data_IF_949169997991
#
_entry.id   IF_949169997991
#
_cell.length_a   1.000
_cell.length_b   1.000
_cell.length_c   1.000
_cell.angle_alpha   90.00
_cell.angle_beta   90.00
_cell.angle_gamma   90.00
#
_symmetry.space_group_name_H-M   'P 1'
#
loop_
_entity.id
_entity.type
_entity.pdbx_description
1 polymer ?
#
# COMPACT_ATOMS: atom_id res chain seq x y z
N UNK A 1 -6.80 18.18 -1.54
CA UNK A 1 -7.70 18.43 -1.81
C UNK A 1 -7.77 20.33 -2.77
N UNK A 2 -7.28 20.86 -2.03
CA UNK A 2 -7.05 22.49 -3.13
C UNK A 2 -6.44 22.24 -4.08
N UNK A 3 -4.74 21.49 -3.73
CA UNK A 3 -4.43 21.24 -5.13
C UNK A 3 -4.77 20.67 -6.36
N UNK A 4 -5.76 19.21 -6.11
CA UNK A 4 -5.95 18.65 -7.22
C UNK A 4 -7.05 19.85 -7.36
N UNK A 5 -7.34 20.66 -6.98
CA UNK A 5 -8.43 21.53 -7.83
C UNK A 5 -7.95 22.39 -8.18
N UNK A 6 -7.13 22.85 -8.34
CA UNK A 6 -6.07 23.72 -9.07
C UNK A 6 -5.23 23.41 -10.11
N UNK A 7 -4.43 21.79 -10.06
CA UNK A 7 -4.64 21.35 -11.19
C UNK A 7 -5.72 21.15 -11.88
N UNK A 8 -7.04 20.59 -11.75
CA UNK A 8 -7.68 20.30 -12.56
C UNK A 8 -8.17 21.59 -13.43
N UNK A 9 -8.28 22.47 -12.87
CA UNK A 9 -8.12 24.04 -13.43
C UNK A 9 -7.14 24.33 -14.06
N UNK A 10 -6.10 23.74 -13.81
CA UNK A 10 -5.30 24.56 -14.95
C UNK A 10 -5.45 23.28 -16.27
N UNK A 11 -5.33 21.62 -16.14
CA UNK A 11 -5.07 20.65 -17.08
C UNK A 11 -6.93 21.25 -18.17
N UNK A 12 -7.69 21.88 -17.86
CA UNK A 12 -8.49 22.08 -18.10
C UNK A 12 -8.66 23.07 -19.34
N UNK A 13 -7.66 24.36 -18.91
CA UNK A 13 -7.56 25.42 -19.34
C UNK A 13 -6.00 25.05 -20.50
N UNK A 14 -5.18 24.36 -20.47
CA UNK A 14 -4.27 23.87 -21.31
C UNK A 14 -4.60 23.50 -22.66
N UNK A 15 -6.45 23.57 -23.01
CA UNK A 15 -6.55 23.44 -23.76
C UNK A 15 -6.34 21.91 -25.07
N UNK A 16 -5.77 21.01 -24.26
CA UNK A 16 -5.37 20.02 -24.55
C UNK A 16 -6.22 18.51 -24.95
N UNK A 17 -6.66 17.60 -25.67
CA UNK A 17 -7.18 16.78 -25.76
C UNK A 17 -7.07 15.74 -24.42
N UNK A 18 -8.23 15.67 -24.26
CA UNK A 18 -8.23 14.68 -22.89
C UNK A 18 -7.89 13.08 -23.10
N UNK A 19 -7.73 12.45 -23.99
CA UNK A 19 -6.91 11.28 -24.35
C UNK A 19 -5.51 11.71 -24.40
N UNK A 20 -4.91 12.76 -24.56
CA UNK A 20 -3.18 13.55 -24.09
C UNK A 20 -3.16 13.51 -22.61
N UNK A 21 -4.27 13.38 -21.53
CA UNK A 21 -3.87 13.66 -20.34
C UNK A 21 -3.57 12.55 -19.42
N UNK A 22 -2.27 12.25 -18.53
CA UNK A 22 -2.23 11.69 -18.00
C UNK A 22 -1.73 12.09 -16.63
N UNK A 23 -2.42 11.98 -15.53
CA UNK A 23 -1.96 12.33 -13.87
C UNK A 23 -1.63 11.12 -13.37
N UNK A 24 -0.64 11.17 -12.74
CA UNK A 24 0.26 10.51 -12.01
C UNK A 24 0.37 11.20 -10.23
N UNK A 25 0.00 10.42 -9.32
CA UNK A 25 0.04 10.72 -7.48
C UNK A 25 0.39 9.98 -6.58
N UNK A 26 1.52 10.24 -6.28
CA UNK A 26 2.00 9.24 -5.23
C UNK A 26 0.98 9.52 -4.11
N UNK A 27 1.38 8.92 -2.86
CA UNK A 27 0.75 9.02 -1.39
C UNK A 27 -0.46 9.85 -1.47
N UNK A 28 -0.41 10.89 -0.72
CA UNK A 28 -1.22 11.86 -0.77
C UNK A 28 -1.54 12.48 -2.14
N UNK A 29 -0.85 12.32 -3.10
CA UNK A 29 -0.50 12.90 -4.33
C UNK A 29 -1.73 12.02 -5.70
N UNK A 30 -1.61 10.28 -4.98
CA UNK A 30 -3.08 9.78 -5.53
C UNK A 30 -4.31 10.63 -5.62
N UNK A 31 -4.92 10.96 -3.85
CA UNK A 31 -5.95 11.83 -4.16
C UNK A 31 -5.74 13.14 -4.94
N UNK A 32 -4.81 13.71 -4.37
CA UNK A 32 -5.18 15.32 -5.06
C UNK A 32 -5.04 15.05 -7.16
N UNK A 33 -4.59 13.93 -7.54
CA UNK A 33 -4.80 13.28 -8.82
C UNK A 33 -6.10 13.33 -9.22
N UNK A 34 -7.13 12.45 -8.10
CA UNK A 34 -8.50 12.18 -8.14
C UNK A 34 -9.32 13.15 -8.29
N UNK A 35 -8.49 14.80 -7.42
CA UNK A 35 -9.42 16.23 -6.99
C UNK A 35 -8.89 16.23 -8.83
N UNK A 36 -7.96 15.78 -8.72
CA UNK A 36 -7.46 16.87 -10.07
C UNK A 36 -8.73 16.19 -11.81
N UNK A 37 -8.71 15.07 -11.85
CA UNK A 37 -9.78 14.16 -12.85
C UNK A 37 -11.25 14.96 -12.46
N UNK A 38 -11.52 14.88 -11.05
CA UNK A 38 -13.37 15.25 -10.49
C UNK A 38 -13.25 16.87 -11.32
N UNK A 39 -11.86 17.60 -10.54
CA UNK A 39 -12.25 18.84 -11.36
C UNK A 39 -12.33 19.56 -12.62
N UNK A 40 -11.82 18.63 -13.31
CA UNK A 40 -11.20 18.63 -15.06
C UNK A 40 -13.26 18.23 -15.66
N UNK A 41 -13.32 16.85 -14.54
CA UNK A 41 -14.57 16.22 -15.24
C UNK A 41 -15.66 17.71 -15.12
N UNK A 42 -15.97 18.07 -13.76
CA UNK A 42 -17.09 19.14 -13.55
C UNK A 42 -17.20 20.52 -14.84
N UNK A 43 -15.64 20.40 -15.64
CA UNK A 43 -15.59 21.60 -16.66
C UNK A 43 -16.17 20.79 -18.01
N UNK A 44 -16.34 19.45 -18.09
CA UNK A 44 -16.49 19.16 -19.22
C UNK A 44 -15.07 18.31 -20.00
N UNK A 45 -14.49 17.89 -18.92
CA UNK A 45 -12.90 17.31 -19.54
C UNK A 45 -12.94 15.94 -18.45
N UNK A 46 -13.14 14.73 -19.49
CA UNK A 46 -12.64 13.24 -18.64
C UNK A 46 -11.31 13.16 -19.13
N UNK A 47 -10.14 13.63 -18.06
CA UNK A 47 -8.72 13.51 -18.57
C UNK A 47 -9.00 11.75 -18.86
N UNK A 48 -7.80 11.11 -19.68
CA UNK A 48 -7.53 9.68 -20.59
C UNK A 48 -7.09 8.52 -19.29
N UNK A 49 -5.99 9.35 -18.37
CA UNK A 49 -5.55 8.11 -17.21
C UNK A 49 -5.24 8.97 -15.95
N UNK A 50 -5.35 8.00 -14.73
CA UNK A 50 -5.08 8.32 -13.53
C UNK A 50 -4.02 7.42 -13.16
N UNK A 51 -3.02 7.44 -12.66
CA UNK A 51 -1.82 6.72 -12.12
C UNK A 51 -2.04 6.71 -10.74
N UNK A 52 -2.29 6.15 -9.71
CA UNK A 52 -2.48 6.06 -8.21
C UNK A 52 -1.56 5.18 -7.86
N UNK A 53 -0.33 5.89 -7.14
CA UNK A 53 0.78 4.78 -6.85
C UNK A 53 0.91 5.07 -5.10
N UNK A 54 0.75 3.77 -4.90
CA UNK A 54 0.20 3.64 -3.47
C UNK A 54 -0.51 4.43 -2.49
N UNK A 55 -1.66 4.78 -3.00
CA UNK A 55 -3.14 5.89 -2.61
C UNK A 55 -2.55 5.90 -0.80
N UNK A 56 -2.56 6.88 -0.17
CA UNK A 56 -2.45 7.42 1.29
C UNK A 56 -3.63 6.49 1.76
N UNK A 57 -3.85 5.41 2.88
CA UNK A 57 -4.51 4.97 3.58
C UNK A 57 -4.57 6.33 4.44
N UNK A 58 -4.52 6.61 5.52
CA UNK A 58 -4.60 7.81 6.39
C UNK A 58 -5.50 8.90 5.79
N UNK A 59 -7.02 9.00 6.64
CA UNK A 59 -8.11 9.46 6.25
C UNK A 59 -8.53 9.29 5.11
N UNK A 60 -8.44 8.52 4.60
CA UNK A 60 -8.63 8.17 2.90
C UNK A 60 -9.55 6.69 3.18
N UNK A 61 -9.03 5.43 3.54
CA UNK A 61 -9.64 4.37 3.94
C UNK A 61 -11.06 4.16 4.37
N UNK A 62 -11.74 5.16 4.55
CA UNK A 62 -13.12 4.98 4.51
C UNK A 62 -13.87 6.31 3.59
N UNK A 63 -13.16 7.55 3.22
CA UNK A 63 -13.50 8.27 2.01
C UNK A 63 -14.48 7.95 1.10
N UNK A 64 -15.47 8.41 0.87
CA UNK A 64 -16.34 8.24 -0.10
C UNK A 64 -15.56 8.85 -1.69
N UNK A 65 -16.22 8.03 -2.84
CA UNK A 65 -14.98 8.09 -3.54
C UNK A 65 -15.14 10.09 -3.99
N UNK A 66 -16.35 10.59 -3.31
CA UNK A 66 -16.00 12.48 -3.85
C UNK A 66 -15.20 12.96 -3.33
N UNK A 67 -14.36 12.32 -1.97
CA UNK A 67 -13.66 12.85 -0.97
C UNK A 67 -12.22 11.93 -1.66
N UNK A 68 -12.00 10.74 -2.24
CA UNK A 68 -10.29 10.25 -2.61
C UNK A 68 -10.39 9.95 -3.86
N UNK A 69 -9.79 9.20 -4.33
CA UNK A 69 -9.13 8.65 -5.89
C UNK A 69 -10.03 7.53 -6.25
N UNK A 70 -11.04 8.01 -7.02
CA UNK A 70 -11.86 6.73 -7.35
C UNK A 70 -11.55 6.67 -9.18
N UNK A 71 -12.19 5.52 -9.78
CA UNK A 71 -12.41 4.90 -10.67
C UNK A 71 -13.10 5.70 -11.99
N UNK A 72 -14.18 6.73 -10.99
CA UNK A 72 -14.55 7.30 -11.76
C UNK A 72 -13.73 8.88 -12.22
N UNK A 73 -12.95 8.99 -11.64
CA UNK A 73 -12.45 10.15 -11.83
C UNK A 73 -11.58 10.58 -13.35
N UNK A 74 -10.94 9.20 -14.49
CA UNK A 74 -10.99 9.13 -15.40
C UNK A 74 -11.52 8.30 -16.67
N UNK A 75 -10.79 8.02 -17.62
CA UNK A 75 -11.25 7.31 -18.53
C UNK A 75 -10.58 6.25 -18.30
N UNK A 76 -10.16 6.08 -17.80
CA UNK A 76 -8.87 4.50 -17.11
C UNK A 76 -8.20 5.10 -15.92
N UNK A 77 -8.03 4.26 -14.57
CA UNK A 77 -7.50 4.62 -13.48
C UNK A 77 -6.40 3.45 -13.01
N UNK A 78 -5.26 2.88 -13.26
CA UNK A 78 -4.88 2.20 -12.30
C UNK A 78 -3.97 2.79 -11.26
N UNK A 79 -4.17 1.62 -10.58
CA UNK A 79 -3.70 1.92 -8.70
C UNK A 79 -2.65 0.58 -8.33
N UNK A 80 -1.61 1.09 -7.88
CA UNK A 80 -0.18 0.21 -7.42
C UNK A 80 -0.12 0.44 -5.88
N UNK A 81 -0.33 -0.94 -4.88
CA UNK A 81 -0.83 -0.82 -3.59
C UNK A 81 0.68 -1.68 -3.10
N UNK A 82 1.55 -1.01 -2.58
CA UNK A 82 2.71 -1.15 -2.09
C UNK A 82 2.46 -1.53 -0.63
N UNK A 83 2.01 -0.61 0.14
CA UNK A 83 2.24 -0.42 1.59
C UNK A 83 0.80 -0.68 2.52
N UNK A 84 -0.18 -1.29 2.24
CA UNK A 84 -1.68 -1.61 2.55
C UNK A 84 -2.11 -1.21 3.76
N UNK A 85 -1.49 -1.63 4.60
CA UNK A 85 -1.43 -1.87 6.15
C UNK A 85 -1.13 -0.39 6.88
N UNK A 86 -0.07 -0.03 6.20
CA UNK A 86 0.63 1.13 7.10
C UNK A 86 0.37 2.60 6.40
N UNK A 87 1.11 2.83 5.35
CA UNK A 87 0.88 3.94 4.61
C UNK A 87 -0.41 4.51 3.18
N UNK A 88 -0.41 3.02 2.42
CA UNK A 88 -0.77 3.30 1.68
C UNK A 88 -2.58 3.19 1.52
N UNK A 89 -3.55 2.82 0.80
CA UNK A 89 -4.89 2.05 0.86
C UNK A 89 -5.30 1.06 0.29
N UNK A 90 -5.91 0.35 1.78
CA UNK A 90 -6.16 -1.43 1.29
C UNK A 90 -7.42 -1.48 0.15
N UNK A 91 -8.31 -0.58 0.28
CA UNK A 91 -9.17 -1.32 -0.77
C UNK A 91 -8.73 -0.84 -2.11
N UNK A 92 -9.59 -1.83 -3.11
CA UNK A 92 -9.10 -1.28 -4.23
C UNK A 92 -9.71 0.11 -4.85
N UNK A 93 -9.43 1.20 -5.68
CA UNK A 93 -10.35 2.20 -6.02
C UNK A 93 -10.12 2.79 -7.48
N UNK A 94 -9.57 1.99 -8.22
CA UNK A 94 -9.23 2.06 -9.52
C UNK A 94 -9.65 0.86 -10.72
N UNK A 95 -9.66 1.10 -11.90
CA UNK A 95 -10.20 0.01 -13.19
C UNK A 95 -9.55 -1.01 -12.98
N UNK A 96 -8.60 -1.10 -12.30
CA UNK A 96 -7.17 -1.84 -11.69
C UNK A 96 -6.21 -1.80 -10.93
N UNK A 97 -6.08 -2.66 -10.10
CA UNK A 97 -5.42 -2.84 -8.58
C UNK A 97 -4.70 -3.67 -8.87
N UNK A 98 -3.12 -3.20 -8.82
CA UNK A 98 -1.87 -4.29 -8.73
C UNK A 98 -1.51 -4.31 -7.06
N UNK A 99 -1.39 -5.27 -6.72
CA UNK A 99 -0.92 -5.70 -5.42
C UNK A 99 0.38 -6.59 -5.52
N UNK A 100 1.88 -6.02 -5.75
CA UNK A 100 3.09 -6.95 -5.49
C UNK A 100 3.02 -7.63 -4.11
N UNK A 101 3.41 -8.29 -4.39
CA UNK A 101 3.50 -8.90 -2.93
C UNK A 101 2.95 -9.02 -1.94
N UNK A 102 1.68 -8.85 -2.18
CA UNK A 102 0.26 -8.80 -1.29
C UNK A 102 -0.03 -7.75 -1.09
N UNK A 103 0.56 -6.43 -1.63
CA UNK A 103 0.70 -4.88 -1.75
C UNK A 103 1.04 -4.49 -0.38
N UNK A 104 1.57 -5.28 0.54
CA UNK A 104 2.11 -5.46 2.02
C UNK A 104 3.38 -4.88 2.22
N UNK A 105 4.37 -5.68 2.27
CA UNK A 105 5.50 -5.30 2.81
C UNK A 105 6.68 -5.99 1.07
N UNK A 106 7.21 -5.44 1.14
CA UNK A 106 7.76 -5.39 -0.73
C UNK A 106 8.89 -6.19 0.15
N UNK A 107 9.56 -6.98 -0.98
CA UNK A 107 11.07 -7.47 -0.42
C UNK A 107 12.06 -6.41 -0.47
N UNK A 108 13.10 -6.65 0.79
CA UNK A 108 13.73 -5.71 1.23
C UNK A 108 13.40 -4.33 2.12
N UNK A 109 12.36 -4.46 1.88
CA UNK A 109 11.60 -3.41 3.32
C UNK A 109 11.64 -3.39 4.69
N UNK A 110 12.08 -5.12 5.07
CA UNK A 110 11.90 -5.04 6.39
C UNK A 110 12.61 -4.15 7.27
N UNK A 111 12.27 -3.58 8.51
CA UNK A 111 12.89 -2.81 9.58
C UNK A 111 12.79 -1.31 8.78
N UNK A 112 12.75 -0.38 7.21
CA UNK A 112 12.71 0.29 6.74
C UNK A 112 11.09 1.02 6.20
N UNK A 113 10.99 2.15 7.64
CA UNK A 113 9.42 2.97 7.41
C UNK A 113 9.56 3.34 5.61
N UNK A 114 8.67 3.54 5.22
CA UNK A 114 8.18 4.10 4.12
C UNK A 114 8.98 3.95 2.86
N UNK A 115 9.87 2.96 2.91
CA UNK A 115 10.54 1.80 1.68
C UNK A 115 9.01 1.48 1.40
N UNK A 116 8.75 -0.20 2.05
CA UNK A 116 7.16 -0.10 1.05
C UNK A 116 6.51 0.34 -0.02
N UNK A 117 6.46 1.73 0.73
CA UNK A 117 5.36 3.10 0.01
C UNK A 117 6.30 3.72 -0.57
N UNK A 118 6.96 3.89 -0.96
CA UNK A 118 8.35 4.32 -2.17
C UNK A 118 8.01 3.27 -3.04
N UNK A 119 8.78 1.94 -2.95
CA UNK A 119 8.39 0.82 -3.99
C UNK A 119 7.15 1.37 -5.38
N UNK A 120 6.01 1.69 -5.31
CA UNK A 120 5.12 2.28 -5.89
C UNK A 120 5.82 3.14 -6.96
N UNK A 121 6.38 4.07 -6.32
CA UNK A 121 7.01 5.33 -7.87
C UNK A 121 8.03 4.56 -8.30
N UNK A 122 9.07 3.59 -7.74
CA UNK A 122 10.46 3.01 -8.28
C UNK A 122 9.65 1.77 -9.02
N UNK A 123 8.62 1.15 -9.19
CA UNK A 123 8.43 -0.15 -9.80
C UNK A 123 7.74 0.58 -11.29
N UNK A 124 6.58 1.83 -10.90
CA UNK A 124 6.08 2.30 -11.94
C UNK A 124 7.14 3.25 -13.00
N UNK A 125 8.05 4.06 -12.23
CA UNK A 125 9.54 4.41 -12.95
C UNK A 125 10.17 3.61 -13.56
N UNK A 126 10.41 2.20 -13.27
CA UNK A 126 11.31 1.29 -13.82
C UNK A 126 10.11 0.20 -14.91
N UNK A 127 9.35 0.58 -15.07
CA UNK A 127 8.09 -0.16 -16.01
C UNK A 127 8.23 0.83 -17.61
N UNK A 128 9.30 2.10 -17.41
CA UNK A 128 9.41 2.87 -18.40
C UNK A 128 10.48 2.41 -19.02
N UNK A 129 11.50 2.52 -18.13
CA UNK A 129 13.12 2.36 -18.27
C UNK A 129 14.04 1.27 -18.65
N UNK A 130 13.04 0.22 -18.09
CA UNK A 130 14.13 -1.40 -17.96
C UNK A 130 13.79 -2.32 -18.60
N UNK A 131 12.68 -2.16 -19.29
CA UNK A 131 12.21 -3.42 -20.11
C UNK A 131 11.65 -4.27 -19.24
N UNK A 132 11.73 -4.32 -18.25
CA UNK A 132 11.15 -4.43 -17.17
C UNK A 132 9.76 -5.24 -17.27
N UNK A 133 9.02 -6.49 -17.32
CA UNK A 133 7.44 -6.58 -17.24
C UNK A 133 6.62 -7.49 -15.96
N UNK A 134 6.48 -6.41 -15.86
CA UNK A 134 5.83 -6.49 -14.27
C UNK A 134 4.36 -7.43 -14.39
N UNK A 135 4.17 -8.41 -14.94
CA UNK A 135 3.29 -9.23 -15.60
C UNK A 135 2.35 -9.37 -14.40
N UNK A 136 1.11 -9.28 -14.19
CA UNK A 136 0.20 -9.26 -13.35
C UNK A 136 -1.13 -9.90 -13.60
N UNK A 137 -1.65 -10.75 -12.66
CA UNK A 137 -2.72 -11.63 -12.73
C UNK A 137 -3.84 -11.84 -11.97
N UNK A 138 -5.16 -11.83 -12.93
CA UNK A 138 -6.13 -11.41 -12.13
C UNK A 138 -6.60 -13.00 -11.05
N UNK A 139 -6.88 -12.62 -9.89
CA UNK A 139 -7.23 -13.67 -8.74
C UNK A 139 -8.05 -13.24 -7.87
N UNK A 140 -8.45 -14.01 -7.31
CA UNK A 140 -9.77 -13.34 -6.65
C UNK A 140 -9.50 -12.87 -5.19
N UNK A 141 -8.28 -12.95 -4.70
CA UNK A 141 -7.35 -12.91 -3.26
C UNK A 141 -5.87 -13.05 -3.41
N UNK A 142 -5.46 -12.76 -2.59
CA UNK A 142 -3.25 -13.10 -2.63
C UNK A 142 -3.75 -14.67 -2.35
N UNK A 143 -4.55 -14.84 -1.11
CA UNK A 143 -4.57 -16.24 -0.59
C UNK A 143 -4.73 -18.01 -1.70
N UNK A 144 -5.55 -17.02 -2.92
CA UNK A 144 -5.61 -17.93 -4.26
C UNK A 144 -4.63 -17.64 -4.97
N UNK A 145 -4.13 -16.62 -4.89
CA UNK A 145 -3.34 -16.37 -5.74
C UNK A 145 -1.91 -17.02 -5.25
N UNK A 146 -1.66 -18.40 -5.45
CA UNK A 146 -0.99 -19.61 -4.72
C UNK A 146 -0.12 -19.87 -6.07
N UNK A 147 0.95 -18.83 -6.28
CA UNK A 147 1.93 -19.03 -7.18
C UNK A 147 2.71 -20.17 -7.60
N UNK A 148 2.98 -21.01 -6.23
CA UNK A 148 3.72 -22.21 -6.22
C UNK A 148 2.54 -23.75 -6.66
N UNK A 149 1.39 -23.40 -6.48
CA UNK A 149 0.51 -24.33 -7.48
C UNK A 149 0.38 -24.33 -8.58
N UNK A 150 0.78 -23.10 -9.10
CA UNK A 150 0.08 -22.66 -10.45
C UNK A 150 -1.43 -21.51 -10.63
N UNK A 151 -1.58 -21.71 -9.48
CA UNK A 151 -3.27 -20.77 -9.31
C UNK A 151 -3.57 -19.34 -10.02
N UNK A 152 -3.60 -19.16 -10.91
CA UNK A 152 -3.69 -17.68 -11.51
C UNK A 152 -3.06 -17.23 -11.99
N UNK A 153 -2.25 -18.42 -12.69
CA UNK A 153 -0.60 -18.34 -13.62
C UNK A 153 -0.80 -18.57 -14.86
N UNK A 154 -1.90 -18.64 -15.58
CA UNK A 154 -2.25 -18.83 -17.36
C UNK A 154 -3.09 -17.40 -17.55
N UNK A 155 -2.54 -17.21 -18.65
CA UNK A 155 -2.73 -15.78 -19.37
C UNK A 155 -2.30 -15.73 -20.67
N UNK A 156 -3.21 -15.47 -21.53
CA UNK A 156 -2.43 -15.26 -22.39
C UNK A 156 -2.66 -13.80 -22.96
N UNK A 157 -1.68 -13.34 -23.57
CA UNK A 157 -0.88 -11.82 -23.30
C UNK A 157 -1.84 -11.18 -24.67
N UNK A 158 -2.60 -10.78 -24.58
CA UNK A 158 -3.51 -10.15 -25.57
C UNK A 158 -5.39 -10.63 -26.36
N UNK A 159 -4.97 -11.76 -25.13
CA UNK A 159 -6.63 -11.70 -25.54
C UNK A 159 -7.73 -11.25 -24.78
N UNK A 160 -8.32 -10.68 -25.15
CA UNK A 160 -9.50 -10.01 -24.59
C UNK A 160 -9.91 -10.46 -23.08
N UNK A 161 -9.62 -11.41 -22.40
CA UNK A 161 -10.52 -12.09 -21.10
C UNK A 161 -9.85 -11.28 -19.95
N UNK A 162 -8.83 -10.38 -19.76
CA UNK A 162 -9.03 -9.39 -18.62
C UNK A 162 -8.23 -10.08 -17.90
N UNK A 163 -7.46 -11.31 -18.21
CA UNK A 163 -6.83 -12.11 -17.19
C UNK A 163 -5.54 -11.85 -16.59
N UNK A 164 -4.90 -10.95 -17.25
CA UNK A 164 -3.83 -10.23 -17.07
C UNK A 164 -3.41 -9.18 -17.51
N UNK A 165 -2.62 -8.41 -16.88
CA UNK A 165 -2.11 -6.70 -17.25
C UNK A 165 -0.64 -6.58 -16.80
N UNK A 166 -0.12 -5.63 -17.37
CA UNK A 166 1.34 -5.13 -17.08
C UNK A 166 0.98 -4.01 -16.71
N UNK A 167 1.42 -3.89 -14.87
CA UNK A 167 1.44 -2.86 -14.25
C UNK A 167 2.84 -1.74 -14.19
N UNK A 168 2.20 -0.75 -14.10
CA UNK A 168 2.38 0.38 -14.07
C UNK A 168 2.65 1.06 -15.59
N UNK A 169 3.56 2.03 -15.94
CA UNK A 169 2.94 2.90 -17.57
C UNK A 169 2.39 2.08 -18.90
N UNK A 170 2.77 1.20 -19.02
CA UNK A 170 2.12 -0.31 -19.76
C UNK A 170 0.61 -0.40 -19.78
N UNK A 171 0.13 -0.17 -18.47
CA UNK A 171 -1.53 -0.89 -18.05
C UNK A 171 -2.07 -0.57 -19.14
N UNK A 172 -2.46 0.85 -19.51
CA UNK A 172 -3.27 1.26 -20.81
C UNK A 172 -3.67 0.97 -21.70
N UNK A 173 -2.64 -0.31 -22.42
CA UNK A 173 -2.29 -1.17 -23.27
C UNK A 173 -3.43 -2.40 -22.96
N UNK A 174 -3.75 -2.34 -22.05
CA UNK A 174 -4.75 -3.67 -21.70
C UNK A 174 -5.80 -3.39 -20.72
N UNK A 175 -6.75 -2.33 -21.54
CA UNK A 175 -8.05 -2.11 -21.14
C UNK A 175 -9.17 -3.21 -21.07
N UNK A 176 -9.78 -3.84 -21.06
CA UNK A 176 -10.12 -5.16 -20.71
C UNK A 176 -9.73 -5.57 -19.37
N UNK A 177 -8.20 -5.63 -18.84
CA UNK A 177 -8.31 -5.78 -17.26
C UNK A 177 -8.87 -4.98 -16.34
N UNK A 178 -9.34 -5.59 -15.28
CA UNK A 178 -10.41 -5.01 -13.88
C UNK A 178 -10.00 -5.42 -13.09
N UNK A 179 -10.28 -4.90 -12.00
CA UNK A 179 -9.92 -5.65 -10.66
C UNK A 179 -8.82 -5.54 -10.08
N UNK A 180 -8.70 -6.71 -8.72
CA UNK A 180 -7.50 -6.34 -8.08
C UNK A 180 -6.45 -7.78 -9.10
N UNK A 181 -5.34 -7.64 -9.32
CA UNK A 181 -4.28 -8.32 -9.96
C UNK A 181 -2.61 -8.33 -8.81
N UNK A 182 -2.24 -9.45 -9.53
CA UNK A 182 -1.28 -10.02 -8.39
C UNK A 182 -0.34 -10.57 -9.16
N UNK A 183 1.55 -10.20 -8.54
CA UNK A 183 2.43 -10.28 -9.03
C UNK A 183 3.56 -10.23 -7.92
N UNK A 184 4.46 -11.05 -8.23
CA UNK A 184 5.77 -10.74 -7.51
C UNK A 184 6.85 -10.11 -8.32
N UNK A 185 7.66 -9.26 -6.76
CA UNK A 185 8.66 -8.90 -7.26
C UNK A 185 9.86 -9.00 -6.21
N UNK A 186 10.85 -8.68 -6.23
CA UNK A 186 12.56 -9.50 -6.05
C UNK A 186 12.68 -8.54 -5.05
N UNK A 187 13.65 -8.19 -3.93
CA UNK A 187 14.67 -7.71 -2.76
C UNK A 187 16.01 -7.27 -4.13
N UNK A 188 16.46 -7.64 -5.38
CA UNK A 188 16.91 -7.08 -6.30
C UNK A 188 17.39 -5.87 -6.34
N UNK A 189 18.47 -5.17 -6.66
CA UNK A 189 18.55 -3.75 -6.94
C UNK A 189 18.30 -3.80 -8.72
N UNK A 190 17.22 -2.81 -8.73
CA UNK A 190 16.77 -2.58 -9.55
C UNK A 190 17.37 -2.86 -11.15
N UNK A 191 16.58 -4.12 -11.98
CA UNK A 191 15.47 -3.84 -11.85
C UNK A 191 14.24 -5.31 -10.84
N UNK A 192 13.22 -4.56 -10.34
CA UNK A 192 12.86 -5.44 -9.16
C UNK A 192 11.74 -6.20 -10.44
N UNK A 193 11.30 -6.41 -11.41
CA UNK A 193 10.41 -7.66 -11.79
C UNK A 193 11.18 -8.62 -12.08
N UNK A 194 10.10 -9.62 -11.84
CA UNK A 194 10.78 -11.14 -11.93
C UNK A 194 10.21 -11.68 -13.52
N UNK A 195 11.52 -12.42 -13.59
CA UNK A 195 10.95 -13.03 -15.29
C UNK A 195 11.38 -14.63 -15.01
N UNK A 196 9.72 -14.98 -15.88
CA UNK A 196 10.08 -16.69 -15.86
C UNK A 196 10.45 -17.53 -14.63
N UNK A 197 9.84 -18.89 -14.49
CA UNK A 197 9.24 -19.49 -13.33
C UNK A 197 10.76 -19.68 -12.37
N UNK A 198 11.63 -19.84 -12.83
CA UNK A 198 13.34 -19.79 -11.94
C UNK A 198 13.77 -18.25 -11.43
N UNK A 199 13.02 -17.03 -11.71
CA UNK A 199 13.54 -15.77 -10.79
C UNK A 199 12.55 -16.03 -10.22
N UNK A 200 11.05 -16.62 -10.07
CA UNK A 200 10.24 -16.57 -9.48
C UNK A 200 9.92 -16.94 -8.16
N UNK A 201 10.52 -18.31 -8.29
CA UNK A 201 11.30 -18.99 -7.36
C UNK A 201 12.42 -18.49 -6.12
N UNK A 202 13.31 -17.84 -7.43
CA UNK A 202 14.61 -17.36 -6.42
C UNK A 202 14.05 -15.95 -6.06
N UNK A 203 12.53 -15.01 -5.88
CA UNK A 203 12.55 -14.50 -5.37
C UNK A 203 11.48 -14.88 -4.50
N UNK A 204 10.56 -15.93 -4.07
CA UNK A 204 9.82 -16.74 -3.16
C UNK A 204 10.97 -16.92 -2.08
N UNK A 205 11.83 -17.76 -2.33
CA UNK A 205 13.36 -18.31 -1.25
C UNK A 205 14.34 -16.98 -1.45
N UNK A 206 14.48 -16.15 -1.66
CA UNK A 206 14.93 -14.79 -0.77
C UNK A 206 14.49 -14.74 0.63
N UNK A 207 15.29 -14.54 1.64
CA UNK A 207 15.62 -14.36 3.11
C UNK A 207 14.17 -13.08 3.23
N UNK A 208 14.13 -12.76 2.37
CA UNK A 208 13.01 -11.06 2.93
C UNK A 208 11.84 -11.61 2.61
N UNK A 209 11.71 -12.22 1.80
CA UNK A 209 10.13 -12.67 1.38
C UNK A 209 9.84 -13.90 2.56
N UNK A 210 11.00 -15.08 2.28
CA UNK A 210 10.31 -15.82 3.80
C UNK A 210 10.39 -15.11 4.85
N UNK A 211 10.88 -14.58 5.44
CA UNK A 211 10.49 -13.50 6.65
C UNK A 211 9.32 -13.10 6.76
N UNK A 212 8.70 -11.87 5.41
CA UNK A 212 7.37 -11.56 4.93
C UNK A 212 6.27 -12.54 4.89
N UNK A 213 6.51 -14.28 4.58
CA UNK A 213 5.69 -15.34 4.18
C UNK A 213 5.67 -15.85 5.54
N UNK A 214 6.34 -15.70 6.57
CA UNK A 214 6.06 -16.65 8.17
C UNK A 214 5.86 -15.58 9.01
N UNK A 215 5.92 -14.69 8.91
CA UNK A 215 5.18 -13.67 9.37
C UNK A 215 3.68 -13.42 8.86
N UNK A 216 3.26 -14.64 8.30
CA UNK A 216 2.06 -14.44 7.69
C UNK A 216 0.69 -15.00 7.87
N UNK A 217 0.39 -16.35 7.97
CA UNK A 217 -1.04 -16.92 8.24
C UNK A 217 -1.76 -15.95 9.30
N UNK A 218 -1.30 -15.90 10.68
CA UNK A 218 -2.46 -15.13 11.82
C UNK A 218 -1.95 -13.86 11.87
N UNK A 219 -0.90 -13.01 11.12
CA UNK A 219 -1.01 -11.71 11.36
C UNK A 219 -1.67 -10.91 10.27
N UNK A 220 -1.74 -12.05 8.76
CA UNK A 220 -2.25 -11.94 7.99
C UNK A 220 -4.33 -11.84 8.15
N UNK A 221 -4.30 -13.07 9.37
CA UNK A 221 -6.02 -12.75 9.78
C UNK A 221 -6.41 -11.74 10.92
N UNK A 222 -5.27 -11.47 12.08
CA UNK A 222 -5.43 -10.23 13.00
C UNK A 222 -5.25 -8.90 11.98
N UNK A 223 -4.67 -8.37 11.39
CA UNK A 223 -4.81 -7.26 10.39
C UNK A 223 -5.85 -7.05 9.98
N UNK A 224 -6.38 -8.80 8.85
CA UNK A 224 -7.48 -8.33 8.23
C UNK A 224 -8.58 -8.18 9.16
N UNK A 225 -9.00 -8.74 10.60
CA UNK A 225 -9.96 -8.91 11.72
C UNK A 225 -9.84 -7.53 12.36
N UNK A 226 -8.93 -6.89 12.55
CA UNK A 226 -8.73 -5.60 12.84
C UNK A 226 -9.36 -4.32 11.62
N UNK A 227 -8.69 -4.62 10.21
CA UNK A 227 -9.39 -3.32 9.44
C UNK A 227 -10.76 -4.20 8.91
N UNK A 228 -11.80 -5.07 9.16
CA UNK A 228 -12.70 -5.65 9.11
C UNK A 228 -13.42 -4.38 9.94
N UNK A 229 -12.79 -4.87 11.43
CA UNK A 229 -13.55 -4.25 12.93
C UNK A 229 -14.22 -2.91 13.00
N UNK A 230 -12.49 -2.12 12.09
CA UNK A 230 -12.49 -0.77 12.03
C UNK A 230 -14.07 -0.44 10.55
N UNK A 231 -15.36 -0.88 11.59
CA UNK A 231 -16.95 -1.12 10.64
C UNK A 231 -16.82 0.57 9.29
N UNK A 232 -17.65 0.25 8.88
CA UNK A 232 -18.23 1.72 7.61
C UNK A 232 -18.96 2.55 8.34
N UNK A 233 -19.09 2.75 9.36
CA UNK A 233 -20.02 4.09 10.36
C UNK A 233 -19.50 4.97 11.01
N UNK A 234 -18.43 5.66 11.27
CA UNK A 234 -17.93 6.71 11.64
C UNK A 234 -17.19 7.21 11.15
N UNK A 235 -17.33 8.45 10.70
CA UNK A 235 -15.94 9.50 10.03
C UNK A 235 -15.33 9.67 11.19
N UNK A 236 -14.63 8.77 11.71
CA UNK A 236 -13.70 9.12 13.00
C UNK A 236 -12.68 9.90 13.16
N UNK A 237 -12.11 11.16 13.50
CA UNK A 237 -11.40 11.97 13.44
C UNK A 237 -9.88 11.38 13.20
N UNK A 238 -9.10 12.17 12.86
CA UNK A 238 -7.47 11.46 12.98
C UNK A 238 -7.11 10.95 14.26
N UNK A 239 -7.51 11.54 15.64
CA UNK A 239 -6.93 11.49 16.98
C UNK A 239 -7.63 10.72 17.54
N UNK A 240 -8.99 10.27 17.20
CA UNK A 240 -9.21 8.41 18.03
C UNK A 240 -8.96 7.87 17.27
N UNK A 241 -8.99 7.11 15.99
CA UNK A 241 -7.93 5.92 15.18
C UNK A 241 -6.44 5.81 15.57
N UNK A 242 -6.15 7.66 15.65
CA UNK A 242 -4.16 7.37 16.50
C UNK A 242 -4.66 6.45 17.95
N UNK A 243 -5.51 7.07 18.68
CA UNK A 243 -5.36 6.96 20.38
C UNK A 243 -5.67 5.30 20.71
N UNK A 244 -6.24 4.74 20.10
CA UNK A 244 -7.29 3.72 19.94
C UNK A 244 -5.85 2.55 19.54
N UNK A 245 -5.26 2.65 18.64
CA UNK A 245 -4.17 2.05 17.94
C UNK A 245 -2.97 2.19 19.31
N UNK A 246 -2.82 3.71 19.50
CA UNK A 246 -1.74 3.87 20.86
C UNK A 246 -1.51 2.88 21.91
N UNK A 247 -2.69 2.66 22.62
CA UNK A 247 -3.10 1.91 23.34
C UNK A 247 -2.93 0.33 23.38
N UNK A 248 -3.19 -0.36 22.49
CA UNK A 248 -2.79 -1.16 21.86
C UNK A 248 -1.48 -1.58 21.92
N UNK A 249 -0.56 -0.52 21.74
CA UNK A 249 0.40 -0.79 22.02
C UNK A 249 1.41 -1.11 22.52
N UNK A 250 1.26 -0.13 23.65
CA UNK A 250 2.01 -0.14 24.87
C UNK A 250 1.91 -1.53 25.87
N UNK A 251 0.83 -2.16 25.50
CA UNK A 251 0.47 -3.70 26.05
C UNK A 251 1.53 -5.15 25.32
N UNK A 252 1.75 -3.96 24.01
CA UNK A 252 2.88 -5.74 23.24
C UNK A 252 3.66 -5.05 23.74
N UNK A 253 4.23 -3.81 23.56
CA UNK A 253 5.82 -3.36 23.85
C UNK A 253 6.68 -4.37 25.13
N UNK A 254 5.35 -4.26 25.86
CA UNK A 254 6.01 -4.60 27.27
C UNK A 254 5.90 -5.93 27.51
N UNK A 255 5.82 -6.96 26.41
CA UNK A 255 5.74 -8.57 26.07
C UNK A 255 7.00 -9.08 25.34
N UNK A 256 7.87 -8.06 24.13
CA UNK A 256 8.49 -8.66 23.47
C UNK A 256 10.10 -8.53 23.76
N UNK A 257 10.16 -8.67 24.90
CA UNK A 257 11.58 -8.95 25.85
C UNK A 257 11.80 -10.19 26.04
N UNK A 258 10.81 -11.58 25.39
CA UNK A 258 11.06 -12.87 24.96
C UNK A 258 10.70 -13.56 23.74
N UNK A 259 11.77 -14.27 23.25
CA UNK A 259 11.12 -15.46 22.20
C UNK A 259 10.58 -14.42 20.77
N UNK A 260 11.25 -14.66 20.45
CA UNK A 260 11.18 -14.79 18.54
C UNK A 260 11.90 -15.93 17.88
N UNK A 261 11.73 -16.79 17.31
CA UNK A 261 12.56 -17.71 16.74
C UNK A 261 12.87 -17.76 15.11
N UNK A 262 12.27 -16.71 14.53
CA UNK A 262 12.50 -17.15 12.98
C UNK A 262 13.60 -15.76 12.69
N UNK A 263 13.69 -14.58 13.12
CA UNK A 263 14.64 -13.59 12.35
C UNK A 263 15.89 -13.41 12.38
N UNK A 264 17.05 -13.81 11.56
CA UNK A 264 18.16 -13.72 11.95
C UNK A 264 18.69 -13.03 12.92
N UNK A 265 19.71 -12.82 13.38
CA UNK A 265 20.62 -12.21 14.53
C UNK A 265 20.87 -10.81 13.96
N UNK A 266 20.64 -10.30 12.44
CA UNK A 266 21.14 -9.32 11.87
C UNK A 266 20.08 -8.42 11.63
N UNK A 267 19.08 -9.06 12.31
CA UNK A 267 17.60 -8.07 12.42
C UNK A 267 17.27 -7.20 13.55
N UNK A 268 17.17 -7.96 14.57
CA UNK A 268 17.04 -8.07 15.91
C UNK A 268 18.34 -6.99 16.33
N UNK A 269 18.83 -6.11 15.93
CA UNK A 269 19.98 -5.03 16.01
C UNK A 269 18.62 -3.75 15.22
N UNK A 270 18.46 -3.99 14.32
CA UNK A 270 17.51 -3.14 13.52
C UNK A 270 16.34 -2.64 14.55
N UNK A 271 15.33 -3.88 15.11
CA UNK A 271 14.42 -3.33 16.27
C UNK A 271 14.77 -2.81 16.87
N UNK A 272 16.07 -3.38 17.82
CA UNK A 272 16.65 -2.43 18.87
C UNK A 272 17.88 -1.15 18.95
N UNK A 273 17.57 -0.85 17.41
CA UNK A 273 18.36 0.06 17.04
C UNK A 273 17.31 1.29 17.34
N UNK A 274 16.04 0.95 16.48
CA UNK A 274 14.63 1.78 16.70
C UNK A 274 14.09 2.47 17.68
N UNK A 275 14.31 1.45 18.68
CA UNK A 275 13.83 1.35 20.21
C UNK A 275 14.83 2.68 21.02
N UNK A 276 16.41 1.63 20.63
CA UNK A 276 17.10 2.17 21.44
C UNK A 276 17.73 3.67 21.04
N UNK A 277 17.57 4.21 19.85
CA UNK A 277 17.98 5.32 19.36
C UNK A 277 16.94 6.66 20.29
N UNK A 278 16.22 6.35 21.37
CA UNK A 278 15.18 7.49 21.89
C UNK A 278 14.21 8.11 21.13
N UNK A 279 13.97 7.74 19.85
CA UNK A 279 13.03 8.25 18.74
C UNK A 279 11.57 7.12 19.31
N UNK A 280 11.72 5.94 19.91
CA UNK A 280 10.60 5.73 20.61
C UNK A 280 10.38 5.91 21.42
N UNK A 281 11.01 6.33 22.64
CA UNK A 281 10.55 7.36 23.97
C UNK A 281 9.96 8.28 23.44
N UNK A 282 10.67 9.27 22.35
CA UNK A 282 10.04 10.44 21.87
C UNK A 282 8.52 10.35 21.08
N UNK A 283 8.76 9.54 20.30
CA UNK A 283 7.35 8.92 19.82
C UNK A 283 6.05 8.55 20.98
N UNK A 284 6.25 7.78 21.91
CA UNK A 284 5.73 7.24 22.95
C UNK A 284 5.04 9.06 23.86
N UNK A 285 6.21 9.20 24.09
CA UNK A 285 5.74 10.81 24.79
C UNK A 285 4.85 12.00 24.00
N UNK A 286 5.38 11.83 23.02
CA UNK A 286 4.55 12.72 21.75
C UNK A 286 2.97 11.71 21.62
N UNK A 287 2.81 10.69 21.62
CA UNK A 287 1.59 9.90 21.71
C UNK A 287 1.15 10.04 23.24
N UNK A 288 1.60 10.05 23.90
CA UNK A 288 1.34 10.13 25.46
C UNK A 288 0.47 11.55 25.74
N UNK A 289 1.29 12.62 25.19
CA UNK A 289 0.54 13.85 25.28
C UNK A 289 -0.49 14.60 24.23
N UNK A 290 -0.35 13.46 23.32
CA UNK A 290 -1.82 13.58 22.52
C UNK A 290 -3.30 12.72 22.75
N UNK A 291 -2.48 11.54 23.18
CA UNK A 291 -4.00 10.84 23.68
C UNK A 291 -3.80 11.01 25.49
N UNK A 292 -4.54 11.21 25.72
CA UNK A 292 -5.22 11.00 27.49
C UNK A 292 -5.71 10.32 27.38
N UNK A 293 -6.00 9.91 28.82
CA UNK A 293 -6.06 8.46 29.45
C UNK A 293 -7.49 8.15 28.98
N UNK A 294 -8.59 9.37 28.94
CA UNK A 294 -9.98 9.51 28.41
C UNK A 294 -10.26 8.39 27.06
N UNK A 295 -9.29 8.77 25.92
CA UNK A 295 -9.63 8.45 24.78
C UNK A 295 -8.72 7.20 24.89
N UNK A 296 -8.10 6.67 25.36
CA UNK A 296 -7.56 4.83 25.77
C UNK A 296 -8.76 3.96 26.00
N UNK A 297 -8.82 3.23 25.30
CA UNK A 297 -9.63 2.19 25.02
C UNK A 297 -9.28 1.01 25.84
N UNK A 298 -9.65 0.46 27.17
CA UNK A 298 -9.15 -0.49 27.72
C UNK A 298 -9.41 -1.94 27.43
N UNK A 299 -9.02 -2.05 25.88
CA UNK A 299 -8.50 -3.11 25.00
C UNK A 299 -7.98 -4.03 25.82
N UNK A 300 -8.14 -5.48 26.13
CA UNK A 300 -7.36 -6.40 27.45
C UNK A 300 -6.18 -6.75 25.83
N UNK A 301 -4.84 -6.84 26.49
CA UNK A 301 -3.81 -7.37 26.24
C UNK A 301 -3.35 -8.35 25.53
N UNK A 302 -3.87 -7.82 23.83
CA UNK A 302 -4.11 -9.24 23.15
C UNK A 302 -2.15 -9.10 22.74
N UNK A 303 -1.67 -10.50 22.71
CA UNK A 303 0.21 -10.98 22.23
C UNK A 303 0.23 -9.96 20.73
N UNK A 304 0.17 -9.29 20.25
CA UNK A 304 0.48 -9.18 18.98
C UNK A 304 1.97 -9.89 19.01
N UNK A 305 1.97 -10.19 17.83
CA UNK A 305 3.44 -10.76 17.47
C UNK A 305 4.09 -9.89 17.06
N UNK A 306 5.40 -9.93 16.84
CA UNK A 306 6.64 -8.80 17.26
C UNK A 306 6.44 -7.73 15.90
N UNK A 307 6.43 -8.09 14.42
CA UNK A 307 5.52 -7.38 13.50
C UNK A 307 4.91 -6.40 13.43
N UNK A 308 3.56 -6.56 13.75
CA UNK A 308 2.45 -5.78 14.61
C UNK A 308 3.05 -4.74 15.46
N UNK A 309 3.76 -4.87 16.18
CA UNK A 309 4.28 -3.66 16.60
C UNK A 309 4.92 -2.89 15.40
N UNK A 310 5.91 -3.67 14.95
CA UNK A 310 6.73 -2.90 13.95
C UNK A 310 6.00 -1.99 12.94
N UNK A 311 4.46 -2.72 12.83
CA UNK A 311 3.91 -1.72 11.81
C UNK A 311 3.04 -0.51 12.84
N UNK A 312 2.98 -1.04 13.98
CA UNK A 312 2.02 0.18 14.40
C UNK A 312 3.04 1.43 15.17
N UNK A 313 4.20 1.27 15.41
CA UNK A 313 5.73 1.64 15.63
C UNK A 313 6.26 2.54 14.34
N UNK A 314 5.70 1.93 12.85
CA UNK A 314 5.86 2.68 11.85
C UNK A 314 4.67 3.60 11.51
N UNK A 315 3.55 2.85 11.89
CA UNK A 315 2.49 3.84 11.93
C UNK A 315 2.53 4.90 12.69
N UNK A 316 2.25 5.48 13.91
CA UNK A 316 2.79 6.32 15.09
C UNK A 316 3.92 7.48 14.29
N UNK A 317 5.42 6.30 14.00
CA UNK A 317 5.99 7.42 13.49
C UNK A 317 5.77 8.04 11.99
N UNK A 318 4.65 7.57 11.06
CA UNK A 318 4.44 8.18 10.18
C UNK A 318 3.27 9.27 10.36
N UNK A 319 2.46 8.84 11.13
CA UNK A 319 1.60 10.05 11.99
C UNK A 319 2.20 11.47 12.68
N UNK A 320 3.74 10.82 13.09
CA UNK A 320 4.41 12.20 13.58
C UNK A 320 5.09 12.82 12.42
N UNK A 321 5.42 12.30 11.64
CA UNK A 321 6.25 13.09 10.41
C UNK A 321 5.41 13.59 9.71
N UNK A 322 3.93 13.31 9.75
CA UNK A 322 2.86 14.33 8.85
C UNK A 322 2.36 15.70 9.58
N UNK A 323 2.80 15.59 10.28
CA UNK A 323 2.39 17.19 11.67
C UNK A 323 3.35 17.99 11.45
#
# INVERSE_FOLDING_TARGET
>A
MTVGRTVGKFVHQLGQPASMIHIIGHSLGAHAAGFAGKAAKSRGLMVARISGLDPAGPLFRRARPENRLDRGDATFVDVIHTDIFLLGKLKPIGHVDFYPNEGWLQPGCVGHLGCSHGRAHEFYTESISSGCRFLAYSCRDWDTFNWNRGQCDSCSLGLSDGACSVMGYPAINYPNSHGSMYLVTSTNPSPHCVVGSRGKRDAENSTSTQCVQSLGTDMRQEVRDYMDSLTDTQEMGMEEDFCSMYSEMDAVVANITADEPNCGPEDTPIIMEYIGDGKYDSIMAWAEDKCPESMRTSGGASTLPSALLIIALQFIAAVAVWR
#
